data_IF_929422616472
#
_entry.id   IF_929422616472
#
_cell.length_a   1.000
_cell.length_b   1.000
_cell.length_c   1.000
_cell.angle_alpha   90.00
_cell.angle_beta   90.00
_cell.angle_gamma   90.00
#
_symmetry.space_group_name_H-M   'P 1'
#
loop_
_entity.id
_entity.type
_entity.pdbx_description
1 polymer ?
#
# COMPACT_ATOMS: atom_id res chain seq x y z
N UNK A 1 -16.22 -4.16 3.30
CA UNK A 1 -16.20 -5.19 3.81
C UNK A 1 -15.43 -4.68 4.82
N UNK A 2 -14.82 -3.83 5.08
CA UNK A 2 -13.74 -3.65 6.18
C UNK A 2 -14.51 -2.09 6.50
N UNK A 3 -14.84 -1.47 5.49
CA UNK A 3 -15.34 0.17 5.81
C UNK A 3 -16.30 -0.04 6.99
N UNK A 4 -17.44 -1.16 6.94
CA UNK A 4 -18.25 -1.09 7.89
C UNK A 4 -18.47 -1.36 9.25
N UNK A 5 -16.65 -1.80 9.47
CA UNK A 5 -16.49 -1.88 10.80
C UNK A 5 -16.05 -0.71 10.89
N UNK A 6 -15.95 0.42 10.29
CA UNK A 6 -15.32 1.94 10.68
C UNK A 6 -16.53 2.52 10.88
N UNK A 7 -16.32 3.13 12.34
CA UNK A 7 -17.29 4.60 12.52
C UNK A 7 -17.16 5.59 11.64
N UNK A 8 -18.62 5.71 10.65
CA UNK A 8 -18.75 6.71 9.95
C UNK A 8 -17.79 7.99 10.69
N UNK A 9 -18.75 8.50 12.03
CA UNK A 9 -18.84 10.01 12.45
C UNK A 9 -17.29 10.42 13.19
N UNK A 10 -16.53 9.41 13.65
CA UNK A 10 -15.10 9.30 14.13
C UNK A 10 -14.15 8.99 13.41
N UNK A 11 -14.14 8.22 12.74
CA UNK A 11 -13.55 7.75 11.79
C UNK A 11 -12.38 6.57 12.37
N UNK A 12 -13.24 5.87 13.71
CA UNK A 12 -12.42 5.00 14.40
C UNK A 12 -13.00 3.47 14.19
N UNK A 13 -12.35 1.96 14.95
CA UNK A 13 -13.02 1.01 14.89
C UNK A 13 -14.44 1.38 15.71
N UNK A 14 -15.34 0.49 15.16
CA UNK A 14 -16.56 0.45 15.73
C UNK A 14 -16.15 -0.94 16.56
N UNK A 15 -16.04 -0.52 17.84
CA UNK A 15 -15.74 -1.82 18.67
C UNK A 15 -16.61 -2.68 19.11
N UNK A 16 -18.00 -2.50 18.92
CA UNK A 16 -18.99 -3.54 19.13
C UNK A 16 -18.87 -4.46 18.16
N UNK A 17 -19.01 -3.93 16.70
CA UNK A 17 -19.17 -4.82 15.64
C UNK A 17 -17.58 -5.70 15.38
N UNK A 18 -16.26 -4.98 16.11
CA UNK A 18 -15.24 -5.67 16.27
C UNK A 18 -15.52 -6.90 17.09
N UNK A 19 -15.56 -7.00 18.01
CA UNK A 19 -16.02 -7.98 18.91
C UNK A 19 -17.01 -8.49 18.84
N UNK A 20 -18.16 -8.28 18.16
CA UNK A 20 -19.27 -9.27 17.24
C UNK A 20 -18.74 -9.77 16.37
N UNK A 21 -18.21 -10.00 16.01
CA UNK A 21 -17.35 -10.28 14.54
C UNK A 21 -16.09 -11.28 14.73
N UNK A 22 -15.41 -11.04 15.15
CA UNK A 22 -14.35 -11.40 15.39
C UNK A 22 -13.98 -12.32 16.47
N UNK A 23 -12.97 -13.56 16.73
CA UNK A 23 -12.53 -14.08 18.01
C UNK A 23 -11.51 -13.45 18.82
N UNK A 24 -11.74 -13.44 20.38
CA UNK A 24 -11.08 -12.24 21.04
C UNK A 24 -10.03 -11.62 21.06
N UNK A 25 -8.94 -12.76 20.57
CA UNK A 25 -7.19 -12.16 20.09
C UNK A 25 -7.01 -12.03 18.94
N UNK A 26 -8.47 -12.24 17.57
CA UNK A 26 -8.23 -11.60 16.67
C UNK A 26 -8.68 -10.20 16.52
N UNK A 27 -10.02 -9.64 17.46
CA UNK A 27 -10.55 -8.35 18.05
C UNK A 27 -9.68 -6.89 18.48
N UNK A 28 -8.45 -8.30 19.32
CA UNK A 28 -7.42 -7.56 20.24
C UNK A 28 -6.37 -7.17 18.72
N UNK A 29 -5.89 -7.66 17.91
CA UNK A 29 -5.41 -7.36 17.13
C UNK A 29 -5.71 -6.69 16.07
N UNK A 30 -6.76 -6.14 15.41
CA UNK A 30 -7.95 -5.27 15.18
C UNK A 30 -7.71 -3.56 15.57
N UNK A 31 -8.29 -4.09 17.49
CA UNK A 31 -8.16 -2.73 17.88
C UNK A 31 -6.84 -2.42 17.90
N UNK A 32 -5.80 -2.88 17.76
CA UNK A 32 -4.06 -2.60 17.86
C UNK A 32 -3.95 -1.90 16.65
N UNK A 33 -4.51 -2.39 15.69
CA UNK A 33 -4.04 -1.34 14.31
C UNK A 33 -4.72 0.56 14.25
N UNK A 34 -4.14 1.37 14.27
CA UNK A 34 -4.11 2.73 14.32
C UNK A 34 -5.01 2.80 12.63
N UNK A 35 -6.54 3.64 12.73
CA UNK A 35 -7.16 3.98 11.88
C UNK A 35 -6.39 5.37 11.63
N UNK A 36 -6.11 5.52 9.98
CA UNK A 36 -5.37 6.97 9.85
C UNK A 36 -6.02 8.03 10.47
N UNK A 37 -6.21 9.07 10.86
CA UNK A 37 -6.67 10.27 11.32
C UNK A 37 -6.57 11.35 10.24
N UNK A 38 -6.03 11.08 9.10
CA UNK A 38 -6.05 11.87 7.87
C UNK A 38 -7.42 11.09 6.66
N UNK A 39 -8.42 11.80 7.18
CA UNK A 39 -9.68 11.04 6.10
C UNK A 39 -8.96 11.14 4.23
N UNK A 40 -8.64 11.17 3.89
CA UNK A 40 -7.68 10.72 2.47
C UNK A 40 -8.45 10.06 1.84
N UNK A 41 -9.69 10.88 0.74
CA UNK A 41 -10.59 9.71 -0.05
C UNK A 41 -9.97 9.00 -0.76
N UNK A 42 -9.95 7.39 -0.19
CA UNK A 42 -9.61 6.32 -1.32
C UNK A 42 -9.55 6.35 -2.55
N UNK A 43 -8.50 6.26 -2.87
CA UNK A 43 -7.34 6.69 -3.99
C UNK A 43 -6.87 5.00 -4.78
N UNK A 44 -7.23 4.63 -5.71
CA UNK A 44 -7.02 3.10 -6.26
C UNK A 44 -5.87 3.61 -7.11
N UNK A 45 -4.44 3.45 -7.47
CA UNK A 45 -3.19 3.56 -7.68
C UNK A 45 -2.68 2.42 -8.68
N UNK A 46 -2.90 2.25 -10.14
CA UNK A 46 -2.26 1.61 -10.38
C UNK A 46 -1.70 2.23 -11.71
N UNK A 47 -0.46 1.33 -12.71
CA UNK A 47 0.63 1.45 -13.90
C UNK A 47 -0.15 1.71 -14.59
N UNK A 48 -0.09 2.93 -14.85
CA UNK A 48 -0.64 3.38 -16.54
C UNK A 48 -1.40 2.39 -17.54
N UNK A 49 -2.43 2.31 -17.90
CA UNK A 49 -3.21 2.02 -19.24
C UNK A 49 -3.80 2.71 -20.10
N UNK A 50 -3.55 2.28 -21.00
CA UNK A 50 -4.31 3.14 -22.65
C UNK A 50 -5.44 3.17 -22.51
N UNK A 51 -6.07 2.22 -21.78
CA UNK A 51 -7.80 2.36 -21.57
C UNK A 51 -8.65 2.84 -20.51
N UNK A 52 -7.29 3.51 -19.16
CA UNK A 52 -7.58 3.74 -18.15
C UNK A 52 -8.15 2.51 -16.49
N UNK A 53 -8.39 1.24 -17.42
CA UNK A 53 -9.30 0.34 -16.08
C UNK A 53 -7.76 -0.51 -16.02
N UNK A 54 -7.87 -0.78 -14.53
CA UNK A 54 -7.20 -1.79 -14.56
C UNK A 54 -7.97 -3.22 -15.04
N UNK A 55 -7.51 -4.50 -15.13
CA UNK A 55 -7.49 -5.81 -15.66
C UNK A 55 -6.44 -6.61 -15.07
N UNK A 56 -7.00 -7.82 -14.62
CA UNK A 56 -5.91 -8.93 -14.29
C UNK A 56 -5.01 -9.44 -15.43
N UNK A 57 -5.61 -9.57 -17.17
CA UNK A 57 -4.87 -9.88 -18.02
C UNK A 57 -4.22 -8.70 -18.45
N UNK A 58 -4.47 -7.50 -18.25
CA UNK A 58 -3.34 -6.47 -18.33
C UNK A 58 -1.86 -6.60 -17.55
N UNK A 59 -2.15 -6.56 -15.74
CA UNK A 59 -1.53 -6.97 -15.13
C UNK A 59 -0.38 -8.01 -15.30
N UNK A 60 -0.79 -9.39 -15.78
CA UNK A 60 -0.57 -10.17 -16.05
C UNK A 60 1.00 -9.88 -17.44
N UNK A 61 0.27 -9.27 -18.34
CA UNK A 61 1.66 -9.15 -19.46
C UNK A 61 2.11 -8.18 -19.18
N UNK A 62 1.97 -7.37 -17.89
CA UNK A 62 3.16 -6.33 -18.03
C UNK A 62 4.05 -7.79 -17.01
N UNK A 63 3.27 -7.82 -15.98
CA UNK A 63 4.49 -9.15 -15.19
C UNK A 63 4.80 -10.02 -16.33
N UNK A 64 4.86 -10.84 -17.33
CA UNK A 64 5.37 -11.79 -18.21
C UNK A 64 6.74 -10.87 -18.93
N UNK A 65 6.09 -9.90 -19.45
CA UNK A 65 7.44 -8.91 -19.87
C UNK A 65 8.67 -8.86 -19.27
N UNK A 66 8.02 -8.41 -18.06
CA UNK A 66 9.37 -8.14 -16.81
C UNK A 66 9.92 -9.61 -16.34
N UNK A 67 9.53 -10.57 -16.64
CA UNK A 67 9.91 -11.51 -16.33
C UNK A 67 10.74 -12.29 -17.70
N UNK A 68 10.45 -11.75 -18.73
CA UNK A 68 11.44 -11.67 -19.99
C UNK A 68 12.72 -11.10 -19.82
N UNK A 69 12.59 -9.96 -19.56
CA UNK A 69 13.45 -8.70 -19.48
C UNK A 69 14.56 -8.94 -18.74
N UNK A 70 14.06 -9.97 -17.57
CA UNK A 70 15.20 -10.45 -16.65
C UNK A 70 16.31 -11.30 -16.86
N UNK A 71 16.09 -11.98 -18.36
CA UNK A 71 16.86 -13.32 -18.47
C UNK A 71 18.17 -12.69 -19.02
N UNK A 72 18.35 -11.33 -18.84
CA UNK A 72 19.99 -11.13 -19.43
C UNK A 72 21.05 -10.50 -18.11
N UNK A 73 20.95 -10.72 -17.09
CA UNK A 73 21.62 -11.16 -15.86
C UNK A 73 21.38 -11.97 -14.86
N UNK A 74 22.37 -12.78 -15.65
CA UNK A 74 22.54 -13.93 -14.47
C UNK A 74 23.20 -13.50 -13.31
N UNK A 75 23.05 -12.27 -12.23
CA UNK A 75 23.37 -12.17 -11.06
C UNK A 75 23.14 -13.01 -9.54
N UNK A 76 24.17 -13.60 -9.07
CA UNK A 76 24.08 -15.00 -8.49
C UNK A 76 22.97 -13.93 -7.25
N UNK A 77 21.72 -14.62 -6.50
CA UNK A 77 21.01 -14.07 -5.57
C UNK A 77 22.07 -14.18 -4.79
N UNK A 78 22.73 -13.20 -4.32
CA UNK A 78 22.86 -13.34 -2.54
C UNK A 78 21.74 -12.29 -2.10
N UNK A 79 21.24 -12.37 -1.08
CA UNK A 79 19.83 -12.51 -0.50
C UNK A 79 20.50 -11.04 0.81
N UNK A 80 19.34 -10.13 0.68
CA UNK A 80 19.65 -9.12 1.87
C UNK A 80 20.57 -7.62 1.61
N UNK A 81 20.43 -7.16 0.24
CA UNK A 81 21.24 -6.09 0.02
C UNK A 81 19.81 -4.89 -0.13
N UNK A 82 19.49 -4.01 0.50
CA UNK A 82 18.37 -2.84 0.92
C UNK A 82 18.89 -1.82 0.02
N UNK A 83 19.65 -1.91 -0.96
CA UNK A 83 19.91 -0.96 -1.97
C UNK A 83 18.86 -1.21 -3.35
N UNK A 84 18.17 -2.18 -3.32
CA UNK A 84 17.59 -2.19 -4.65
C UNK A 84 15.98 -2.24 -4.46
N UNK A 85 15.73 -1.84 -3.27
CA UNK A 85 14.45 -1.14 -2.68
C UNK A 85 13.97 -0.28 -2.19
N UNK A 86 13.09 0.79 -2.40
CA UNK A 86 12.52 1.80 -1.91
C UNK A 86 11.60 1.66 -0.63
N UNK A 87 12.17 1.92 0.49
CA UNK A 87 10.95 1.32 1.54
C UNK A 87 10.63 2.98 1.53
N UNK A 88 8.90 3.19 1.91
CA UNK A 88 8.46 4.39 1.82
C UNK A 88 7.59 4.37 3.22
N UNK A 89 7.69 5.35 3.82
CA UNK A 89 6.98 5.54 5.08
C UNK A 89 6.03 6.99 4.97
N UNK A 90 4.51 6.94 5.21
CA UNK A 90 3.53 7.28 5.02
C UNK A 90 3.06 8.37 5.80
N UNK A 91 4.34 7.89 7.14
CA UNK A 91 3.92 8.35 8.65
C UNK A 91 4.23 9.40 9.08
N UNK A 92 5.67 9.69 8.35
CA UNK A 92 6.53 10.38 8.71
C UNK A 92 6.55 12.26 8.01
N UNK A 93 7.44 12.87 8.46
CA UNK A 93 7.23 14.19 7.75
C UNK A 93 7.60 14.39 6.26
N UNK A 94 7.14 14.95 5.31
CA UNK A 94 7.26 15.52 4.45
C UNK A 94 9.29 15.85 3.95
N UNK A 95 9.68 14.87 3.30
CA UNK A 95 10.97 14.88 2.66
C UNK A 95 11.92 14.24 3.82
N UNK A 96 11.69 13.56 5.14
CA UNK A 96 12.12 13.07 5.79
C UNK A 96 12.81 11.83 5.82
N UNK A 97 13.33 10.84 6.01
CA UNK A 97 14.03 9.13 6.04
C UNK A 97 14.67 9.60 7.26
N UNK A 98 14.69 8.15 8.00
CA UNK A 98 15.52 7.82 8.89
C UNK A 98 15.76 6.28 8.65
N UNK A 99 16.59 5.70 9.13
CA UNK A 99 16.92 4.17 9.33
C UNK A 99 16.42 3.35 10.42
N UNK A 100 15.80 2.77 10.36
CA UNK A 100 15.01 2.20 11.04
C UNK A 100 16.41 0.71 12.20
N UNK A 101 16.31 1.05 13.42
CA UNK A 101 17.32 0.07 14.15
C UNK A 101 17.36 -0.86 14.31
N UNK A 102 16.16 -1.69 14.21
CA UNK A 102 15.91 -2.76 14.13
C UNK A 102 16.52 -3.29 13.26
N UNK A 103 15.74 -3.13 12.00
CA UNK A 103 15.63 -3.81 11.04
C UNK A 103 16.97 -3.30 9.73
N UNK A 104 17.83 -2.28 10.39
CA UNK A 104 18.55 -1.64 9.54
C UNK A 104 17.96 -1.18 7.74
N UNK A 105 16.60 -1.11 7.66
CA UNK A 105 16.27 -0.70 6.06
C UNK A 105 16.42 1.16 6.61
N UNK A 106 16.24 1.82 5.44
CA UNK A 106 16.19 3.23 5.15
C UNK A 106 14.51 3.31 4.57
N UNK A 107 14.21 4.03 5.50
CA UNK A 107 12.85 5.03 5.16
C UNK A 107 12.95 5.97 4.86
N UNK A 108 11.71 6.48 3.68
CA UNK A 108 11.92 7.80 3.04
C UNK A 108 10.16 8.59 3.47
N UNK A 109 10.03 9.17 3.62
CA UNK A 109 8.49 10.05 3.22
C UNK A 109 8.06 9.75 1.81
N UNK A 110 6.70 9.23 1.99
CA UNK A 110 6.24 9.41 0.48
C UNK A 110 5.62 10.32 -0.10
N UNK A 111 6.30 11.53 0.16
CA UNK A 111 5.87 12.55 -0.01
C UNK A 111 5.84 12.94 -1.56
N UNK A 112 6.71 12.35 -2.30
CA UNK A 112 7.82 12.49 -3.55
C UNK A 112 7.12 11.70 -4.33
N UNK A 113 6.49 10.74 -3.90
CA UNK A 113 5.85 9.41 -4.16
C UNK A 113 4.41 9.54 -4.97
N UNK A 114 3.48 10.52 -3.84
CA UNK A 114 2.27 10.74 -3.57
C UNK A 114 1.35 11.29 -5.19
N UNK A 115 2.57 11.88 -5.94
CA UNK A 115 2.50 13.22 -6.74
C UNK A 115 2.21 12.94 -8.13
N UNK A 116 2.30 11.59 -8.33
CA UNK A 116 2.40 10.88 -10.41
C UNK A 116 0.32 10.53 -10.29
N UNK A 117 -0.56 10.89 -9.59
CA UNK A 117 -1.92 9.94 -9.95
C UNK A 117 -2.37 11.14 -10.81
N UNK A 118 -2.63 11.33 -11.67
CA UNK A 118 -3.90 11.97 -12.67
C UNK A 118 -4.92 11.24 -11.96
N UNK A 119 -5.95 11.88 -11.16
CA UNK A 119 -7.10 12.14 -11.29
C UNK A 119 -8.05 11.36 -12.31
N UNK A 120 -8.53 10.47 -13.31
CA UNK A 120 -9.64 10.05 -14.17
C UNK A 120 -11.12 9.65 -13.27
N UNK A 121 -12.13 9.88 -13.99
CA UNK A 121 -13.39 9.77 -13.36
C UNK A 121 -13.45 8.65 -13.98
N UNK A 122 -14.07 6.86 -13.41
CA UNK A 122 -14.60 6.15 -13.39
C UNK A 122 -15.71 6.17 -13.86
N UNK A 123 -15.99 6.28 -15.43
CA UNK A 123 -17.50 6.10 -15.73
C UNK A 123 -18.17 4.78 -15.66
N UNK A 124 -19.33 4.98 -15.32
CA UNK A 124 -20.35 3.61 -14.81
C UNK A 124 -20.48 2.61 -16.16
N UNK A 125 -20.17 1.79 -15.89
CA UNK A 125 -20.19 0.67 -16.72
C UNK A 125 -21.63 0.09 -16.23
#
# INVERSE_FOLDING_TARGET
MVACLIDKETGSWDIDKVKGVFLPHEAEAILGMTISSRPVKDSVIWAWTTNGNFSMKGAYWVAQKWLKDQNHKADKGSTSDNTRFISIDCGIPEGSSYKDGATEINYTSDSTFTDTGVNGNIAPG
#
